data_IF_819231301309
#
_entry.id   IF_819231301309
#
_cell.length_a   1.000
_cell.length_b   1.000
_cell.length_c   1.000
_cell.angle_alpha   90.00
_cell.angle_beta   90.00
_cell.angle_gamma   90.00
#
_symmetry.space_group_name_H-M   'P 1'
#
loop_
_entity.id
_entity.type
_entity.pdbx_description
1 polymer ?
#
# COMPACT_ATOMS: atom_id res chain seq x y z
N UNK A 1 -69.22 43.34 63.80
CA UNK A 1 -69.28 42.16 62.87
C UNK A 1 -68.30 41.41 61.78
N UNK A 2 -67.44 40.18 62.85
CA UNK A 2 -66.28 39.69 62.27
C UNK A 2 -66.33 38.51 60.68
N UNK A 3 -65.84 39.15 59.70
CA UNK A 3 -65.68 37.94 58.72
C UNK A 3 -64.44 37.41 58.85
N UNK A 4 -64.78 36.06 59.00
CA UNK A 4 -64.16 35.06 58.91
C UNK A 4 -63.79 34.54 57.57
N UNK A 5 -61.73 34.60 57.22
CA UNK A 5 -61.48 34.20 56.14
C UNK A 5 -60.43 33.09 56.31
N UNK A 6 -60.69 32.03 55.80
CA UNK A 6 -60.44 30.70 56.02
C UNK A 6 -59.27 30.82 54.78
N UNK A 7 -57.72 30.33 55.00
CA UNK A 7 -57.06 30.63 53.76
C UNK A 7 -56.95 28.44 53.91
N UNK A 8 -56.86 28.49 52.77
CA UNK A 8 -56.14 26.93 52.21
C UNK A 8 -55.29 27.26 52.05
N UNK A 9 -54.22 26.77 52.65
CA UNK A 9 -52.77 26.76 52.12
C UNK A 9 -52.05 25.18 51.56
N UNK A 10 -51.92 24.97 50.21
CA UNK A 10 -51.79 23.67 49.85
C UNK A 10 -50.48 22.85 50.51
N UNK A 11 -50.60 21.57 50.72
CA UNK A 11 -49.83 20.57 50.75
C UNK A 11 -49.24 20.37 49.81
N UNK A 12 -47.66 20.97 49.47
CA UNK A 12 -46.94 20.38 47.95
C UNK A 12 -46.19 18.86 48.74
N UNK A 13 -46.55 17.80 48.38
CA UNK A 13 -46.00 16.37 48.29
C UNK A 13 -44.74 16.62 47.34
N UNK A 14 -43.39 16.72 47.41
CA UNK A 14 -42.34 16.30 46.72
C UNK A 14 -42.59 14.69 46.64
N UNK A 15 -43.26 14.45 45.06
CA UNK A 15 -43.08 12.87 44.45
C UNK A 15 -41.39 12.70 44.43
N UNK A 16 -40.45 12.35 45.02
CA UNK A 16 -39.10 11.82 44.85
C UNK A 16 -39.35 10.52 44.08
N UNK A 17 -39.91 10.78 42.38
CA UNK A 17 -39.49 10.05 41.43
C UNK A 17 -37.75 9.17 41.68
N UNK A 18 -37.60 8.21 41.95
CA UNK A 18 -36.04 7.53 41.83
C UNK A 18 -36.19 7.46 40.31
N UNK A 19 -35.12 8.69 39.69
CA UNK A 19 -34.41 8.32 38.25
C UNK A 19 -33.86 6.88 38.31
N UNK A 20 -34.18 6.20 37.70
CA UNK A 20 -33.50 4.56 37.08
C UNK A 20 -32.21 4.88 36.65
N UNK A 21 -30.97 5.49 36.92
CA UNK A 21 -29.70 5.89 36.50
C UNK A 21 -29.04 4.26 36.43
N UNK A 22 -29.40 3.71 34.95
CA UNK A 22 -28.43 3.03 34.18
C UNK A 22 -27.21 3.54 33.75
N UNK A 23 -26.31 2.78 35.28
CA UNK A 23 -24.76 3.49 34.49
C UNK A 23 -24.44 2.49 33.85
N UNK A 24 -24.58 2.88 32.44
CA UNK A 24 -23.86 2.12 31.29
C UNK A 24 -22.85 2.45 31.64
N UNK A 25 -22.15 1.22 32.03
CA UNK A 25 -20.44 0.89 32.69
C UNK A 25 -19.60 1.32 31.41
N UNK A 26 -19.14 2.75 31.18
CA UNK A 26 -18.50 2.94 30.21
C UNK A 26 -16.97 2.19 30.21
N UNK A 27 -16.62 1.24 31.22
CA UNK A 27 -15.44 0.19 31.79
C UNK A 27 -15.98 -1.17 30.89
N UNK A 28 -17.39 -1.22 30.94
CA UNK A 28 -18.17 -2.89 30.11
C UNK A 28 -17.54 -2.56 28.48
N UNK A 29 -17.60 -1.34 28.16
CA UNK A 29 -17.73 -1.25 26.87
C UNK A 29 -16.36 -1.16 26.03
N UNK A 30 -15.20 -0.70 26.41
CA UNK A 30 -13.78 -0.74 26.46
C UNK A 30 -13.28 -1.54 26.91
N UNK A 31 -13.64 -2.66 28.08
CA UNK A 31 -12.66 -3.46 28.38
C UNK A 31 -13.54 -5.04 28.25
N UNK A 32 -14.88 -5.30 27.44
CA UNK A 32 -15.77 -6.07 27.47
C UNK A 32 -16.22 -6.93 28.83
N UNK A 33 -16.57 -8.16 28.46
CA UNK A 33 -17.40 -8.92 29.74
C UNK A 33 -16.67 -9.31 30.62
N UNK A 34 -14.83 -9.18 31.04
CA UNK A 34 -14.36 -9.70 31.70
C UNK A 34 -13.13 -9.00 31.97
N UNK A 35 -13.34 -7.48 32.48
CA UNK A 35 -12.54 -6.53 32.44
C UNK A 35 -11.24 -6.46 33.17
N UNK A 36 -10.91 -7.30 34.08
CA UNK A 36 -9.73 -7.74 34.80
C UNK A 36 -8.85 -8.45 34.01
N UNK A 37 -9.24 -10.07 33.60
CA UNK A 37 -8.95 -10.55 32.29
C UNK A 37 -8.49 -9.97 31.29
N UNK A 38 -9.19 -9.10 30.60
CA UNK A 38 -8.39 -8.27 29.66
C UNK A 38 -7.25 -7.28 30.09
N UNK A 39 -7.67 -6.64 31.17
CA UNK A 39 -6.59 -5.96 31.95
C UNK A 39 -4.99 -6.81 32.09
N UNK A 40 -5.55 -8.10 32.36
CA UNK A 40 -4.22 -8.73 32.48
C UNK A 40 -3.36 -9.42 31.28
N UNK A 41 -4.36 -9.98 30.84
CA UNK A 41 -4.08 -9.82 29.35
C UNK A 41 -3.02 -9.13 28.53
N UNK A 42 -3.52 -7.58 28.71
CA UNK A 42 -3.12 -6.80 27.63
C UNK A 42 -1.65 -6.68 28.45
N UNK A 43 -1.45 -6.26 29.67
CA UNK A 43 -0.32 -6.40 30.43
C UNK A 43 0.80 -7.35 29.57
N UNK A 44 0.28 -8.46 30.07
CA UNK A 44 1.24 -9.77 29.73
C UNK A 44 1.88 -9.73 28.78
N UNK A 45 0.50 -9.64 27.02
CA UNK A 45 1.46 -9.71 25.80
C UNK A 45 2.00 -8.50 25.41
N UNK A 46 1.39 -7.28 25.73
CA UNK A 46 2.70 -6.19 25.93
C UNK A 46 4.23 -6.36 26.26
N UNK A 47 4.38 -6.99 27.44
CA UNK A 47 5.37 -7.02 28.04
C UNK A 47 6.18 -7.87 27.00
N UNK A 48 5.78 -9.36 26.44
CA UNK A 48 6.21 -9.96 25.40
C UNK A 48 6.64 -9.63 24.84
N UNK A 49 5.67 -8.63 24.07
CA UNK A 49 5.97 -8.19 22.92
C UNK A 49 7.11 -7.44 22.79
N UNK A 50 7.42 -6.52 24.02
CA UNK A 50 8.51 -5.47 24.45
C UNK A 50 9.47 -6.32 23.68
N UNK A 51 9.64 -7.28 24.58
CA UNK A 51 11.33 -8.48 24.89
C UNK A 51 11.10 -9.46 23.13
N UNK A 52 10.37 -9.00 22.37
CA UNK A 52 10.23 -9.33 20.87
C UNK A 52 9.99 -11.62 21.19
N UNK A 53 9.28 -11.52 22.35
CA UNK A 53 8.95 -13.10 22.75
C UNK A 53 7.43 -13.25 22.43
N UNK A 54 7.27 -12.97 20.50
CA UNK A 54 5.98 -13.31 19.95
C UNK A 54 5.41 -14.62 20.32
N UNK A 55 6.17 -15.50 20.94
CA UNK A 55 5.21 -17.25 21.04
C UNK A 55 4.47 -17.13 22.21
N UNK A 56 5.24 -16.75 23.56
CA UNK A 56 4.93 -16.15 24.85
C UNK A 56 3.54 -15.21 24.70
N UNK A 57 3.70 -14.50 23.44
CA UNK A 57 2.90 -12.89 23.13
C UNK A 57 1.33 -13.46 22.85
N UNK A 58 1.73 -14.52 21.94
CA UNK A 58 0.39 -15.17 20.91
C UNK A 58 -0.75 -15.33 21.87
N UNK A 59 -0.80 -16.03 23.30
CA UNK A 59 -1.85 -16.66 23.70
C UNK A 59 -2.57 -15.24 24.80
N UNK A 60 -1.94 -14.58 25.44
CA UNK A 60 -2.45 -13.27 26.44
C UNK A 60 -3.20 -12.27 24.91
N UNK A 61 -2.44 -12.50 23.91
CA UNK A 61 -3.07 -11.08 22.90
C UNK A 61 -4.06 -11.72 22.43
N UNK A 62 -4.27 -13.27 21.68
CA UNK A 62 -5.20 -13.78 21.38
C UNK A 62 -6.25 -13.57 22.39
N UNK A 63 -6.36 -13.95 23.67
CA UNK A 63 -7.40 -13.17 24.14
C UNK A 63 -7.62 -11.82 24.38
N UNK A 64 -7.00 -10.36 23.92
CA UNK A 64 -7.49 -9.41 23.96
C UNK A 64 -8.32 -9.35 22.71
N UNK A 65 -7.63 -9.70 21.73
CA UNK A 65 -8.26 -9.98 19.93
C UNK A 65 -9.73 -9.91 20.25
N UNK A 66 -10.17 -11.09 21.19
CA UNK A 66 -11.62 -11.68 20.61
C UNK A 66 -12.18 -11.27 21.91
N UNK A 67 -11.40 -10.92 23.35
CA UNK A 67 -12.43 -10.64 24.12
C UNK A 67 -13.20 -9.42 24.59
N UNK A 68 -12.01 -8.24 24.52
CA UNK A 68 -12.19 -7.08 24.59
C UNK A 68 -11.40 -6.11 23.06
N UNK A 69 -11.87 -6.23 21.94
CA UNK A 69 -11.50 -5.65 20.86
C UNK A 69 -11.17 -3.65 20.68
N UNK A 70 -11.80 -3.06 21.43
CA UNK A 70 -11.83 -2.07 21.92
C UNK A 70 -10.81 -1.65 23.21
N UNK A 71 -10.50 -2.59 23.39
CA UNK A 71 -9.23 -2.25 24.60
C UNK A 71 -8.14 -1.05 24.41
N UNK A 72 -6.90 -1.74 23.17
CA UNK A 72 -6.70 -1.02 22.39
C UNK A 72 -6.67 -1.42 20.65
N UNK A 73 -6.03 -0.33 20.65
CA UNK A 73 -5.86 -0.13 18.78
C UNK A 73 -4.07 -0.60 18.76
N UNK A 74 -3.27 -0.88 19.66
CA UNK A 74 -2.49 -1.53 19.78
C UNK A 74 -2.55 -2.61 19.63
N UNK A 75 -3.40 -3.71 20.18
CA UNK A 75 -4.11 -4.92 20.18
C UNK A 75 -3.78 -5.13 18.34
N UNK A 76 -4.01 -4.59 17.74
CA UNK A 76 -4.28 -4.54 16.31
C UNK A 76 -2.87 -4.64 15.79
N UNK A 77 -2.27 -3.58 16.03
CA UNK A 77 -0.61 -3.10 15.40
C UNK A 77 0.42 -4.27 16.07
N UNK A 78 0.28 -4.76 17.17
CA UNK A 78 0.99 -5.85 17.43
C UNK A 78 0.91 -6.97 17.18
N UNK A 79 -0.32 -7.28 17.03
CA UNK A 79 -1.24 -8.37 16.60
C UNK A 79 -0.76 -8.85 15.04
N UNK A 80 -0.35 -7.88 13.95
CA UNK A 80 0.58 -7.74 12.91
C UNK A 80 2.00 -8.85 12.85
N UNK A 81 2.73 -8.55 13.96
CA UNK A 81 3.95 -8.87 14.04
C UNK A 81 3.94 -10.44 14.93
N UNK A 82 3.16 -10.30 15.81
CA UNK A 82 2.71 -11.46 16.41
C UNK A 82 2.40 -12.70 15.55
N UNK A 83 1.39 -12.40 15.31
CA UNK A 83 0.83 -13.52 14.06
C UNK A 83 1.72 -13.98 13.04
N UNK A 84 2.30 -13.04 12.37
CA UNK A 84 3.36 -13.17 11.11
C UNK A 84 4.03 -14.08 11.82
N UNK A 85 4.80 -13.89 12.78
CA UNK A 85 5.72 -14.71 13.45
C UNK A 85 5.38 -16.26 13.32
N UNK A 86 3.79 -16.11 14.06
CA UNK A 86 3.38 -17.44 13.91
C UNK A 86 3.21 -18.15 12.34
N UNK A 87 3.12 -17.37 12.01
CA UNK A 87 2.65 -18.15 9.88
C UNK A 87 4.76 -18.33 9.49
N UNK A 88 5.27 -17.55 10.13
CA UNK A 88 6.43 -18.23 9.58
C UNK A 88 7.59 -19.42 10.14
N UNK A 89 6.85 -19.90 11.36
CA UNK A 89 7.33 -20.45 12.29
C UNK A 89 6.05 -22.65 11.97
N UNK A 90 5.08 -21.89 11.62
CA UNK A 90 4.28 -23.18 11.59
C UNK A 90 4.68 -23.67 10.38
N UNK A 91 4.76 -25.07 10.16
CA UNK A 91 5.00 -25.75 9.36
C UNK A 91 3.76 -26.89 9.23
N UNK A 92 2.79 -27.03 9.40
CA UNK A 92 1.75 -27.46 9.28
C UNK A 92 0.74 -26.79 8.17
N UNK A 93 0.23 -26.86 7.11
CA UNK A 93 -0.19 -26.04 6.20
C UNK A 93 -1.53 -25.68 6.73
N UNK A 94 -2.44 -26.45 7.22
CA UNK A 94 -4.01 -25.85 7.71
C UNK A 94 -3.43 -25.14 8.90
N UNK A 95 -2.84 -25.09 9.95
CA UNK A 95 -2.64 -24.21 10.67
C UNK A 95 -2.02 -23.41 10.74
N UNK A 96 -0.89 -22.73 9.79
CA UNK A 96 -0.36 -22.05 9.15
C UNK A 96 -1.80 -21.32 8.24
N UNK A 97 -2.49 -21.78 7.29
CA UNK A 97 -4.06 -20.81 7.06
C UNK A 97 -4.54 -20.18 7.97
N UNK A 98 -5.05 -20.88 9.07
CA UNK A 98 -5.51 -20.76 10.28
C UNK A 98 -4.97 -19.19 10.94
N UNK A 99 -3.29 -19.18 11.23
CA UNK A 99 -2.95 -17.81 11.70
C UNK A 99 -3.09 -17.12 10.46
N UNK A 100 -3.30 -17.30 8.87
CA UNK A 100 -3.24 -16.36 8.05
C UNK A 100 -4.75 -15.56 8.05
N UNK A 101 -5.58 -16.74 8.82
CA UNK A 101 -7.00 -16.28 8.49
C UNK A 101 -7.08 -15.07 9.38
N UNK A 102 -6.93 -15.35 10.69
CA UNK A 102 -6.23 -14.63 11.84
C UNK A 102 -5.39 -13.40 11.65
N UNK A 103 -4.87 -13.42 10.95
CA UNK A 103 -3.84 -12.11 10.52
C UNK A 103 -4.73 -10.96 9.43
N UNK A 104 -5.17 -11.68 8.39
CA UNK A 104 -6.54 -10.76 7.53
C UNK A 104 -7.50 -10.43 8.77
N UNK A 105 -8.26 -10.88 9.26
CA UNK A 105 -9.09 -10.25 10.45
C UNK A 105 -8.84 -9.60 11.46
N UNK A 106 -7.18 -9.69 11.81
CA UNK A 106 -6.34 -8.44 12.57
C UNK A 106 -6.95 -7.29 11.52
N UNK A 107 -6.82 -6.67 10.30
CA UNK A 107 -6.99 -5.78 9.57
C UNK A 107 -8.46 -5.34 9.89
N UNK A 108 -9.50 -6.16 9.32
CA UNK A 108 -10.69 -6.10 10.00
C UNK A 108 -11.48 -5.65 10.75
N UNK A 109 -11.30 -6.17 12.14
CA UNK A 109 -11.28 -5.91 13.05
C UNK A 109 -10.66 -4.53 13.44
N UNK A 110 -9.33 -3.96 13.32
CA UNK A 110 -9.09 -3.06 13.15
C UNK A 110 -10.11 -1.83 12.59
N UNK A 111 -10.53 -1.71 11.62
CA UNK A 111 -11.42 -1.25 10.84
C UNK A 111 -12.67 -0.95 11.95
N UNK A 112 -13.31 -2.49 11.77
CA UNK A 112 -14.31 -2.39 12.88
C UNK A 112 -14.11 -0.99 13.72
N UNK A 113 -13.01 -1.48 14.95
CA UNK A 113 -13.33 -1.18 16.15
C UNK A 113 -12.59 0.35 16.02
N UNK A 114 -11.76 0.76 15.30
CA UNK A 114 -10.74 2.21 15.57
C UNK A 114 -10.58 2.64 13.80
N UNK A 115 -11.39 2.50 13.19
CA UNK A 115 -11.97 3.49 11.73
C UNK A 115 -10.31 3.12 10.76
N UNK A 116 -9.92 3.81 10.25
CA UNK A 116 -8.44 4.18 9.14
C UNK A 116 -8.68 3.26 8.22
N UNK A 117 -10.24 3.25 7.74
CA UNK A 117 -10.57 2.19 6.55
C UNK A 117 -9.49 2.09 5.75
N UNK A 118 -9.48 3.16 4.87
CA UNK A 118 -8.64 3.24 3.86
C UNK A 118 -7.27 2.86 3.58
N UNK A 119 -6.70 3.28 4.53
CA UNK A 119 -4.92 3.03 5.32
C UNK A 119 -5.01 1.75 6.05
N UNK A 120 -5.71 0.81 6.25
CA UNK A 120 -5.51 -0.07 6.81
C UNK A 120 -5.98 -1.17 5.59
N UNK A 121 -6.74 -0.72 4.88
CA UNK A 121 -6.89 -1.54 3.58
C UNK A 121 -5.48 -1.64 2.75
N UNK A 122 -5.08 -0.86 2.93
CA UNK A 122 -3.75 -0.70 1.79
C UNK A 122 -2.25 -1.40 2.53
N UNK A 123 -2.39 -1.73 4.04
CA UNK A 123 -1.51 -2.40 4.65
C UNK A 123 -2.01 -3.84 4.56
N UNK A 124 -3.66 -3.90 4.43
CA UNK A 124 -4.21 -5.45 4.14
C UNK A 124 -3.25 -5.89 2.73
N UNK A 125 -3.74 -4.96 1.62
CA UNK A 125 -3.49 -5.58 0.80
C UNK A 125 -2.06 -5.26 0.39
N UNK A 126 -1.04 -5.02 0.53
CA UNK A 126 0.24 -5.63 0.93
C UNK A 126 0.81 -7.03 1.35
N UNK A 127 0.13 -6.88 2.79
CA UNK A 127 0.02 -8.37 3.24
C UNK A 127 -0.52 -9.49 2.90
N UNK A 128 -1.66 -9.31 1.78
CA UNK A 128 -2.02 -10.06 1.06
C UNK A 128 -1.47 -10.79 -0.09
N UNK A 129 -1.39 -9.85 -0.82
CA UNK A 129 -0.30 -10.29 -2.20
C UNK A 129 0.99 -10.79 -1.62
N UNK A 130 1.53 -10.07 -0.20
CA UNK A 130 2.64 -11.25 -0.09
C UNK A 130 2.27 -12.77 0.21
N UNK A 131 1.05 -13.15 0.84
CA UNK A 131 0.40 -14.43 1.17
C UNK A 131 -0.18 -14.93 -0.09
N UNK A 132 -0.62 -14.21 -0.25
CA UNK A 132 -1.13 -14.96 -1.86
C UNK A 132 -0.82 -14.11 -3.34
N UNK A 133 0.21 -14.64 -3.93
CA UNK A 133 0.85 -13.65 -4.80
C UNK A 133 0.30 -14.24 -6.17
N UNK A 134 -0.87 -14.99 -6.25
CA UNK A 134 -0.96 -15.79 -7.31
C UNK A 134 -2.40 -15.36 -7.45
N UNK A 135 -3.35 -14.38 -6.45
CA UNK A 135 -4.78 -14.13 -5.86
C UNK A 135 -4.41 -12.53 -6.32
N UNK A 136 -3.74 -12.00 -7.06
CA UNK A 136 -4.01 -10.52 -7.53
C UNK A 136 -5.08 -10.10 -7.94
N UNK A 137 -6.02 -10.71 -8.00
CA UNK A 137 -7.45 -10.16 -8.20
C UNK A 137 -7.81 -9.68 -7.12
N UNK A 138 -8.13 -10.24 -6.31
CA UNK A 138 -8.18 -9.66 -4.75
C UNK A 138 -7.43 -8.73 -4.14
N UNK A 139 -5.97 -8.72 -4.08
CA UNK A 139 -4.90 -7.96 -3.66
C UNK A 139 -5.33 -6.39 -4.53
N UNK A 140 -5.94 -6.50 -6.06
CA UNK A 140 -6.19 -5.35 -6.51
C UNK A 140 -7.53 -4.82 -6.18
N UNK A 141 -8.50 -5.53 -5.83
CA UNK A 141 -9.71 -4.62 -5.06
C UNK A 141 -9.62 -4.57 -3.91
N UNK A 142 -8.43 -4.43 -2.89
CA UNK A 142 -7.90 -4.13 -1.67
C UNK A 142 -7.78 -3.56 -1.61
N UNK A 143 -6.30 -2.81 -2.63
CA UNK A 143 -5.71 -1.73 -2.96
C UNK A 143 -6.68 -0.95 -3.80
N UNK A 144 -6.94 -1.02 -4.06
CA UNK A 144 -8.18 -0.07 -5.00
C UNK A 144 -8.88 0.99 -4.09
N UNK A 145 -10.12 0.14 -3.76
CA UNK A 145 -10.52 0.60 -2.38
C UNK A 145 -9.89 1.14 -1.36
N UNK A 146 -8.42 0.50 -0.84
CA UNK A 146 -7.48 1.83 -0.16
C UNK A 146 -7.36 3.12 -0.79
N UNK A 147 -6.83 3.10 -2.16
CA UNK A 147 -6.58 4.40 -2.49
C UNK A 147 -7.83 5.30 -2.76
N UNK A 148 -8.82 4.83 -3.28
CA UNK A 148 -9.70 5.79 -3.80
C UNK A 148 -10.66 6.09 -2.57
N UNK A 149 -10.12 5.73 -1.05
CA UNK A 149 -11.13 6.58 0.20
C UNK A 149 -9.44 7.31 0.90
N UNK A 150 -8.22 7.16 0.40
CA UNK A 150 -6.75 7.62 0.73
C UNK A 150 -6.53 9.13 -0.16
N UNK A 151 -6.98 8.45 -1.11
CA UNK A 151 -6.68 9.72 -2.60
C UNK A 151 -4.99 9.83 -2.43
N UNK A 152 -4.74 10.92 -2.43
CA UNK A 152 -3.33 12.09 -2.38
C UNK A 152 -2.72 11.35 -0.87
N UNK A 153 -3.36 10.47 -0.18
CA UNK A 153 -2.97 10.71 1.59
C UNK A 153 -2.48 8.97 1.29
N UNK A 154 -2.90 8.92 0.67
CA UNK A 154 -2.19 7.08 0.41
C UNK A 154 -0.87 6.60 0.32
N UNK A 155 -0.63 5.39 1.00
CA UNK A 155 0.87 5.12 0.88
C UNK A 155 1.45 4.66 0.01
N UNK A 156 3.01 5.08 -0.37
CA UNK A 156 3.73 4.57 -1.51
C UNK A 156 3.87 3.31 -1.68
N UNK A 157 4.29 2.71 -0.81
CA UNK A 157 3.87 0.80 -1.31
C UNK A 157 2.86 0.48 -1.62
N UNK A 158 1.72 1.23 -0.67
CA UNK A 158 0.20 1.00 -1.59
C UNK A 158 0.10 1.24 -2.88
N UNK A 159 0.51 2.26 -3.40
CA UNK A 159 0.55 2.80 -4.40
C UNK A 159 1.38 1.60 -5.78
N UNK A 160 2.40 1.80 -5.34
CA UNK A 160 3.58 1.22 -6.22
C UNK A 160 2.95 -0.71 -6.03
N UNK A 161 2.23 -0.74 -5.02
CA UNK A 161 1.37 -2.23 -5.39
C UNK A 161 0.45 -2.45 -6.35
N UNK A 162 -0.41 -1.31 -6.04
CA UNK A 162 -2.03 -0.82 -6.94
C UNK A 162 -1.13 -1.08 -8.10
N UNK A 163 -0.48 -0.45 -8.98
CA UNK A 163 -0.07 -0.49 -10.17
C UNK A 163 0.48 -1.72 -10.39
N UNK A 164 1.37 -2.36 -9.60
CA UNK A 164 1.72 -3.66 -9.55
C UNK A 164 0.64 -5.36 -10.14
N UNK A 165 -0.46 -4.70 -9.44
CA UNK A 165 -1.50 -5.88 -8.95
C UNK A 165 -2.31 -5.19 -10.52
N UNK A 166 -2.35 -4.14 -11.25
CA UNK A 166 -2.89 -3.51 -12.37
C UNK A 166 -2.56 -3.60 -13.45
N UNK A 167 -1.34 -4.02 -13.40
CA UNK A 167 -0.62 -5.06 -14.62
C UNK A 167 -1.20 -6.41 -14.46
N UNK A 168 -0.99 -6.81 -13.89
CA UNK A 168 -1.46 -7.93 -13.69
C UNK A 168 -2.93 -8.16 -13.95
N UNK A 169 -3.86 -7.61 -13.80
CA UNK A 169 -5.41 -7.18 -14.23
C UNK A 169 -5.29 -7.29 -15.59
N UNK A 170 -4.31 -6.07 -16.17
CA UNK A 170 -4.33 -5.81 -17.64
C UNK A 170 -4.15 -7.21 -18.27
N UNK A 171 -3.08 -7.86 -18.08
CA UNK A 171 -2.20 -9.03 -18.81
C UNK A 171 -3.47 -10.17 -18.68
N UNK A 172 -4.43 -10.05 -17.42
CA UNK A 172 -5.54 -11.17 -17.56
C UNK A 172 -6.57 -10.49 -18.14
N UNK A 173 -6.28 -9.38 -18.95
CA UNK A 173 -7.82 -9.18 -20.04
C UNK A 173 -8.75 -8.51 -19.18
N UNK A 174 -8.91 -8.68 -17.21
CA UNK A 174 -9.89 -7.44 -16.84
C UNK A 174 -10.07 -6.54 -16.54
N UNK A 175 -9.34 -5.62 -17.27
CA UNK A 175 -8.99 -4.11 -17.01
C UNK A 175 -8.27 -3.73 -18.46
N UNK A 176 -8.79 -2.62 -19.09
CA UNK A 176 -8.23 -2.31 -20.57
C UNK A 176 -7.11 -1.12 -20.08
N UNK A 177 -6.58 -0.75 -21.44
CA UNK A 177 -5.37 0.04 -21.70
C UNK A 177 -5.92 1.66 -20.69
N UNK A 178 -6.90 1.99 -20.78
CA UNK A 178 -7.38 3.82 -20.02
C UNK A 178 -7.39 3.22 -18.81
N UNK A 179 -8.22 2.29 -18.49
CA UNK A 179 -8.18 2.24 -16.84
C UNK A 179 -6.64 1.94 -16.84
N UNK A 180 -5.49 1.18 -16.90
CA UNK A 180 -4.20 1.27 -15.93
C UNK A 180 -3.75 2.04 -16.39
N UNK A 181 -4.06 3.41 -17.30
CA UNK A 181 -3.23 4.66 -17.80
C UNK A 181 -3.88 5.41 -16.70
N UNK A 182 -5.10 5.56 -16.46
CA UNK A 182 -5.88 6.49 -14.98
C UNK A 182 -5.20 5.97 -14.03
N UNK A 183 -4.76 4.54 -14.03
CA UNK A 183 -4.12 3.91 -12.72
C UNK A 183 -2.98 4.43 -12.14
N UNK A 184 -1.84 4.57 -13.26
CA UNK A 184 -0.57 4.96 -13.38
C UNK A 184 -0.41 6.44 -13.32
N UNK A 185 -1.81 6.98 -13.65
CA UNK A 185 -1.63 8.68 -13.63
C UNK A 185 -1.54 8.98 -12.10
N UNK A 186 -3.25 8.32 -11.25
CA UNK A 186 -3.01 8.21 -10.05
C UNK A 186 -1.80 8.39 -9.18
N UNK A 187 -0.87 6.96 -9.44
CA UNK A 187 -0.29 7.11 -8.44
C UNK A 187 1.08 7.90 -8.64
N UNK A 188 1.49 8.22 -10.39
CA UNK A 188 2.54 9.10 -10.58
C UNK A 188 2.35 10.55 -10.02
N UNK A 189 0.92 10.69 -9.93
CA UNK A 189 0.90 12.70 -9.50
C UNK A 189 1.44 12.27 -8.10
N UNK A 190 0.93 11.50 -7.25
CA UNK A 190 0.84 11.33 -5.86
C UNK A 190 2.83 11.23 -5.67
N UNK A 191 3.41 10.32 -6.29
CA UNK A 191 4.75 10.09 -6.51
C UNK A 191 5.49 11.40 -6.71
N UNK A 192 4.83 12.10 -7.61
CA UNK A 192 6.30 13.12 -8.46
C UNK A 192 5.72 14.37 -7.36
N UNK A 193 4.68 14.26 -6.85
CA UNK A 193 4.49 15.52 -5.58
C UNK A 193 5.34 15.12 -4.76
N UNK A 194 5.41 14.43 -4.02
CA UNK A 194 6.07 13.81 -2.99
C UNK A 194 7.71 14.16 -3.36
N UNK A 195 8.52 14.00 -4.59
CA UNK A 195 9.67 13.93 -5.27
C UNK A 195 9.57 15.57 -5.32
N UNK A 196 8.88 16.26 -5.74
CA UNK A 196 8.71 18.10 -5.87
C UNK A 196 8.91 18.65 -4.26
N UNK A 197 8.26 18.16 -3.17
CA UNK A 197 8.33 18.58 -1.83
C UNK A 197 9.52 17.96 -0.88
N UNK A 198 10.26 17.07 -1.27
CA UNK A 198 11.22 16.14 -0.70
C UNK A 198 12.39 15.69 -1.26
N UNK A 199 12.88 16.26 -2.96
CA UNK A 199 13.74 16.38 -3.79
C UNK A 199 14.90 15.03 -3.32
N UNK A 200 15.44 15.14 -2.19
CA UNK A 200 16.58 14.45 -1.71
C UNK A 200 16.40 13.30 -1.08
N UNK A 201 15.41 12.77 -0.71
CA UNK A 201 14.38 11.64 -0.33
C UNK A 201 14.22 10.63 -1.68
N UNK A 202 15.57 9.81 -1.95
CA UNK A 202 15.42 8.96 -3.12
C UNK A 202 14.22 8.05 -2.65
N UNK A 203 13.43 7.87 -1.57
CA UNK A 203 12.34 6.76 -1.82
C UNK A 203 11.43 7.15 -2.78
N UNK A 204 11.03 8.37 -2.69
CA UNK A 204 9.95 8.71 -3.63
C UNK A 204 10.18 8.24 -5.08
N UNK A 205 11.46 9.05 -5.06
CA UNK A 205 11.83 8.83 -6.38
C UNK A 205 12.28 7.53 -7.04
N UNK A 206 12.61 6.64 -6.30
CA UNK A 206 12.22 4.82 -6.26
C UNK A 206 11.05 4.63 -6.34
N UNK A 207 10.03 5.13 -5.86
CA UNK A 207 8.82 4.60 -6.56
C UNK A 207 8.00 5.30 -7.56
N UNK A 208 8.32 6.62 -8.12
CA UNK A 208 7.86 7.12 -8.97
C UNK A 208 8.63 6.37 -10.32
N UNK A 209 10.21 5.54 -10.33
CA UNK A 209 10.98 5.04 -11.17
C UNK A 209 10.12 3.35 -11.37
N UNK A 210 9.40 2.83 -10.18
CA UNK A 210 9.31 1.55 -10.12
C UNK A 210 7.33 1.96 -10.69
N UNK A 211 6.33 2.81 -10.71
CA UNK A 211 5.59 3.01 -11.28
C UNK A 211 5.94 2.92 -13.09
N UNK A 212 6.73 3.86 -13.52
CA UNK A 212 7.12 4.55 -14.90
C UNK A 212 7.34 2.71 -15.50
N UNK A 213 8.26 2.15 -14.58
CA UNK A 213 8.94 1.20 -15.13
C UNK A 213 7.60 0.34 -15.54
N UNK A 214 6.77 0.15 -14.35
CA UNK A 214 5.45 -0.93 -15.16
C UNK A 214 4.55 -0.68 -16.12
N UNK A 215 4.34 0.65 -16.29
CA UNK A 215 3.25 1.10 -17.45
C UNK A 215 4.63 1.00 -18.45
N UNK A 216 5.67 1.18 -18.64
CA UNK A 216 6.54 0.84 -19.95
C UNK A 216 6.65 -0.55 -20.03
N UNK A 217 6.58 -1.92 -19.32
CA UNK A 217 6.93 -3.59 -19.19
C UNK A 217 5.50 -3.71 -19.13
N UNK A 218 4.35 -3.08 -19.40
CA UNK A 218 2.64 -3.45 -19.86
C UNK A 218 2.94 -3.03 -21.26
N UNK A 219 3.49 -1.94 -21.70
CA UNK A 219 2.98 -1.94 -23.42
C UNK A 219 2.20 -1.26 -23.60
N UNK A 220 1.77 -0.48 -22.84
CA UNK A 220 0.51 0.63 -23.29
C UNK A 220 1.16 2.28 -23.51
N UNK A 221 2.59 2.06 -22.80
CA UNK A 221 2.86 3.80 -22.95
C UNK A 221 3.22 3.55 -24.59
N UNK A 222 2.81 4.70 -25.02
CA UNK A 222 3.10 5.97 -26.01
C UNK A 222 4.45 5.90 -26.20
N UNK A 223 5.48 5.79 -27.65
CA UNK A 223 7.05 6.59 -27.07
C UNK A 223 6.64 8.01 -27.11
N UNK A 224 6.20 8.66 -26.79
CA UNK A 224 5.99 9.98 -26.44
C UNK A 224 6.58 10.10 -25.11
N UNK A 225 6.01 9.51 -24.20
CA UNK A 225 5.37 8.97 -23.16
C UNK A 225 6.96 8.17 -22.58
N UNK A 226 7.12 7.38 -22.95
CA UNK A 226 8.42 6.48 -22.87
C UNK A 226 9.48 7.62 -23.11
N UNK A 227 9.74 8.65 -24.46
CA UNK A 227 11.08 9.63 -24.15
C UNK A 227 10.67 10.24 -23.50
N UNK A 228 9.61 11.02 -23.09
CA UNK A 228 9.19 12.01 -21.78
C UNK A 228 10.12 11.38 -20.45
N UNK A 229 9.80 9.99 -20.16
CA UNK A 229 10.01 9.53 -18.56
C UNK A 229 11.96 8.69 -18.71
N UNK A 230 12.07 8.96 -19.77
CA UNK A 230 13.78 8.08 -20.01
C UNK A 230 14.99 9.44 -20.43
N UNK A 231 14.43 9.97 -20.85
CA UNK A 231 15.02 11.26 -20.77
C UNK A 231 16.02 12.01 -20.07
N UNK A 232 15.21 12.20 -19.06
CA UNK A 232 15.71 12.45 -17.53
C UNK A 232 16.40 12.09 -17.21
N UNK A 233 15.66 10.50 -16.91
CA UNK A 233 16.61 9.07 -16.43
C UNK A 233 17.90 8.99 -16.74
N UNK A 234 18.35 9.54 -18.76
CA UNK A 234 19.40 8.88 -19.42
C UNK A 234 20.23 10.16 -19.11
N UNK A 235 19.70 11.87 -18.76
CA UNK A 235 20.63 12.49 -19.09
C UNK A 235 21.13 12.76 -17.67
N UNK A 236 20.51 12.48 -16.44
CA UNK A 236 21.25 12.17 -14.90
C UNK A 236 22.43 11.51 -14.71
N UNK A 237 22.29 10.31 -15.52
CA UNK A 237 22.66 9.05 -15.43
C UNK A 237 23.67 8.44 -16.93
N UNK A 238 24.01 8.86 -17.55
CA UNK A 238 25.08 9.28 -18.67
C UNK A 238 25.93 7.69 -18.74
N UNK A 239 26.57 7.99 -17.61
CA UNK A 239 27.76 7.01 -17.00
C UNK A 239 27.28 5.51 -16.78
N UNK A 240 26.46 5.65 -16.45
CA UNK A 240 25.98 3.97 -15.79
C UNK A 240 25.39 3.48 -16.85
N UNK A 241 26.18 2.31 -17.46
CA UNK A 241 26.07 1.36 -18.59
C UNK A 241 24.91 0.55 -17.81
N UNK A 242 24.44 -0.44 -17.06
CA UNK A 242 23.56 -0.47 -16.48
C UNK A 242 21.93 0.00 -16.79
N UNK A 243 22.05 1.29 -16.60
CA UNK A 243 20.68 2.36 -16.89
C UNK A 243 20.83 2.60 -18.60
N UNK A 244 21.84 2.72 -19.03
CA UNK A 244 21.63 3.14 -20.52
C UNK A 244 21.46 2.01 -21.31
N UNK A 245 22.09 0.57 -21.25
CA UNK A 245 21.50 -0.57 -21.61
C UNK A 245 20.39 -0.86 -21.49
N UNK A 246 19.47 -0.94 -20.30
CA UNK A 246 18.30 -0.36 -20.17
C UNK A 246 17.47 0.18 -20.50
N UNK A 247 17.95 1.45 -20.58
CA UNK A 247 16.93 2.81 -21.77
C UNK A 247 16.96 1.75 -23.07
N UNK A 248 18.30 1.67 -23.90
CA UNK A 248 18.20 1.23 -25.33
C UNK A 248 17.41 0.00 -25.36
N UNK A 249 17.34 -0.92 -24.71
CA UNK A 249 16.53 -2.46 -24.76
C UNK A 249 15.12 -1.75 -24.45
N UNK A 250 14.86 -1.18 -23.90
CA UNK A 250 13.44 -0.54 -23.51
C UNK A 250 12.82 0.15 -24.42
N UNK A 251 13.30 1.38 -24.94
CA UNK A 251 13.14 1.59 -26.32
C UNK A 251 13.24 0.69 -27.95
N UNK A 252 13.85 -0.24 -27.76
CA UNK A 252 13.91 -1.05 -29.09
C UNK A 252 12.50 -1.87 -28.87
N UNK A 253 12.32 -2.64 -27.37
CA UNK A 253 11.40 -3.78 -27.84
C UNK A 253 10.34 -2.77 -27.61
N UNK A 254 10.00 -1.96 -27.35
CA UNK A 254 8.14 -1.03 -27.65
C UNK A 254 8.55 -0.72 -28.69
N UNK A 255 9.73 -0.53 -30.26
CA UNK A 255 9.53 -0.10 -31.13
C UNK A 255 9.72 1.29 -31.18
N UNK A 256 9.85 2.18 -30.26
CA UNK A 256 10.38 3.55 -29.79
C UNK A 256 11.92 3.96 -30.42
N UNK A 257 12.56 3.41 -31.63
CA UNK A 257 14.05 3.23 -32.33
C UNK A 257 13.88 4.51 -33.18
N UNK A 258 13.31 5.31 -33.49
CA UNK A 258 13.43 6.24 -33.85
C UNK A 258 13.11 7.66 -33.47
N UNK A 259 13.85 8.04 -32.40
CA UNK A 259 14.22 9.53 -31.57
C UNK A 259 15.24 9.52 -31.05
N UNK A 260 15.69 10.88 -30.85
CA UNK A 260 17.28 11.35 -30.10
C UNK A 260 17.43 10.34 -29.20
N UNK A 261 16.74 10.49 -27.94
CA UNK A 261 16.56 9.71 -26.77
C UNK A 261 17.52 8.07 -27.77
N UNK A 262 16.81 7.41 -28.22
CA UNK A 262 17.21 6.21 -28.64
C UNK A 262 18.72 6.12 -29.53
N UNK A 263 18.81 7.43 -30.52
CA UNK A 263 20.23 7.79 -30.76
C UNK A 263 21.24 7.85 -29.71
N UNK A 264 20.97 8.88 -28.84
CA UNK A 264 21.82 9.42 -27.98
C UNK A 264 22.29 8.16 -26.86
N UNK A 265 21.82 7.13 -26.76
CA UNK A 265 21.67 6.06 -25.85
C UNK A 265 22.10 5.22 -26.04
N UNK A 266 22.26 4.84 -27.11
CA UNK A 266 23.09 3.92 -27.89
C UNK A 266 24.48 4.23 -28.87
N UNK A 267 24.57 5.15 -28.89
CA UNK A 267 25.56 6.05 -28.96
C UNK A 267 26.65 6.30 -27.57
N UNK A 268 26.09 6.66 -26.54
CA UNK A 268 26.58 6.52 -25.27
C UNK A 268 26.69 4.70 -24.74
N UNK A 269 25.90 4.06 -24.97
CA UNK A 269 26.24 2.08 -24.77
C UNK A 269 27.44 1.97 -25.39
N UNK A 270 27.24 2.37 -27.24
CA UNK A 270 28.45 1.97 -27.61
C UNK A 270 30.01 2.22 -27.51
N UNK A 271 29.78 3.46 -26.93
CA UNK A 271 30.97 4.08 -26.12
C UNK A 271 31.36 2.93 -24.98
N UNK A 272 30.81 2.75 -24.18
CA UNK A 272 30.34 2.46 -22.56
C UNK A 272 31.02 0.97 -22.59
N UNK A 273 30.38 0.15 -23.88
CA UNK A 273 30.27 -1.22 -23.92
C UNK A 273 30.32 -1.65 -25.50
N UNK A 274 31.40 -1.34 -26.28
CA UNK A 274 31.60 -2.10 -27.25
C UNK A 274 30.77 -3.46 -27.53
N UNK A 275 29.81 -3.40 -28.30
CA UNK A 275 29.16 -5.17 -28.67
C UNK A 275 28.84 -5.07 -29.89
N UNK A 276 28.26 -6.67 -30.63
CA UNK A 276 27.55 -6.56 -31.85
C UNK A 276 26.01 -6.37 -31.21
N UNK A 277 25.77 -5.86 -30.19
CA UNK A 277 24.02 -5.53 -29.88
C UNK A 277 24.15 -4.29 -30.25
N UNK A 278 25.12 -3.41 -29.60
CA UNK A 278 25.24 -1.95 -29.27
C UNK A 278 25.41 -1.36 -30.79
N UNK A 279 26.27 -2.08 -31.31
CA UNK A 279 26.47 -1.59 -32.86
C UNK A 279 25.42 -2.07 -33.82
N UNK A 280 24.31 -3.14 -33.88
CA UNK A 280 23.55 -3.24 -34.37
C UNK A 280 22.24 -2.17 -34.31
N UNK A 281 22.38 -2.14 -33.07
CA UNK A 281 21.03 -1.20 -32.82
C UNK A 281 21.43 0.17 -33.17
N UNK A 282 22.66 0.50 -33.54
CA UNK A 282 23.27 2.24 -34.24
C UNK A 282 22.82 2.03 -35.77
N UNK A 283 23.64 0.76 -36.13
CA UNK A 283 23.52 0.47 -38.03
C UNK A 283 21.67 0.72 -38.19
N UNK A 284 20.95 0.21 -36.91
CA UNK A 284 19.43 0.00 -37.84
C UNK A 284 18.75 1.45 -37.42
N UNK A 285 19.52 2.59 -36.26
CA UNK A 285 18.95 3.69 -36.26
C UNK A 285 19.49 4.43 -37.28
N UNK A 286 20.30 4.54 -37.81
CA UNK A 286 21.03 5.29 -38.88
C UNK A 286 20.50 4.99 -40.52
N UNK A 287 20.63 3.71 -40.48
CA UNK A 287 19.74 3.44 -41.69
C UNK A 287 18.01 3.86 -41.73
N UNK A 288 17.56 3.56 -40.66
CA UNK A 288 16.10 4.63 -40.50
C UNK A 288 15.96 5.86 -40.57
N UNK A 289 17.18 6.69 -40.33
CA UNK A 289 17.02 7.93 -40.51
C UNK A 289 17.71 8.21 -41.95
N UNK A 290 18.25 7.31 -42.81
CA UNK A 290 18.65 7.84 -44.12
C UNK A 290 20.05 8.23 -44.35
N UNK A 291 20.85 8.24 -42.74
CA UNK A 291 22.31 8.26 -42.57
C UNK A 291 22.97 6.82 -43.36
N UNK A 292 22.72 6.11 -44.07
CA UNK A 292 23.66 5.00 -44.94
C UNK A 292 24.99 5.01 -44.58
N UNK A 293 25.57 6.29 -44.79
CA UNK A 293 26.97 5.70 -44.87
C UNK A 293 27.93 5.71 -43.15
N UNK A 294 26.74 6.58 -42.57
CA UNK A 294 27.15 6.15 -40.81
C UNK A 294 26.52 4.69 -40.36
N UNK A 295 25.70 4.59 -41.01
CA UNK A 295 25.17 2.69 -40.52
C UNK A 295 26.12 1.72 -41.16
N UNK A 296 26.96 1.83 -41.90
CA UNK A 296 28.17 1.11 -42.35
C UNK A 296 29.42 0.77 -41.67
N UNK A 297 29.94 2.26 -40.53
CA UNK A 297 30.79 2.37 -39.61
C UNK A 297 30.34 0.88 -38.53
N UNK A 298 29.09 0.82 -37.90
CA UNK A 298 28.84 -0.29 -37.06
C UNK A 298 28.34 -1.12 -37.88
#
# INVERSE_FOLDING_TARGET
MKRNLTFFAALFIMIFSPVLISAQDEDSDKWGANPDNCKINLSLYVEFYRQKNFDDAYAPWSAVFRECPKASKNTYIHGIAIVTNKIANEKDPKVQKAYIDTLLKVYDQRIQYFGEEGKVLGLKAVQYNKLYPKDFENAYKIAKKSVELEGDASDLAVMNLYMQVAVEMHKAKKINDDELFNIYNTCSDVASALVKANPEDEKFRTVQNNLDALLVMSGIATCDKIIEIFTPKFENNKNDVGLVRATVKILDRQGCNDNKLFAASSEKLFELEPSALSAYSLARYFYKSNQFSKATEY
#
